data_IF_006774931226
#
_entry.id   IF_006774931226
#
_cell.length_a   1.000
_cell.length_b   1.000
_cell.length_c   1.000
_cell.angle_alpha   90.00
_cell.angle_beta   90.00
_cell.angle_gamma   90.00
#
_symmetry.space_group_name_H-M   'P 1'
#
loop_
_entity.id
_entity.type
_entity.pdbx_description
1 polymer ?
#
# COMPACT_ATOMS: atom_id res chain seq x y z
N UNK A 1 2.90 17.58 18.09
CA UNK A 1 3.56 16.57 17.06
C UNK A 1 4.69 16.17 17.69
N UNK A 2 5.27 15.65 17.57
CA UNK A 2 6.76 14.46 18.25
C UNK A 2 7.76 15.30 16.13
N UNK A 3 6.86 14.94 15.35
CA UNK A 3 7.29 15.55 13.67
C UNK A 3 6.58 16.47 13.43
N UNK A 4 7.05 17.63 13.68
CA UNK A 4 5.81 19.17 13.26
C UNK A 4 5.60 19.70 12.00
N UNK A 5 5.96 19.23 11.31
CA UNK A 5 6.54 18.65 9.53
C UNK A 5 5.25 17.51 9.10
N UNK A 6 5.35 16.27 9.88
CA UNK A 6 4.53 15.19 9.73
C UNK A 6 2.93 15.31 9.55
N UNK A 7 2.56 16.47 8.77
CA UNK A 7 1.17 16.96 8.91
C UNK A 7 0.46 16.34 7.45
N UNK A 8 1.13 15.70 6.19
CA UNK A 8 0.64 15.20 5.62
C UNK A 8 -0.53 14.01 5.81
N UNK A 9 -1.31 13.75 4.80
CA UNK A 9 -2.60 12.44 4.88
C UNK A 9 -2.53 11.46 4.51
N UNK A 10 -3.25 10.47 5.35
CA UNK A 10 -3.41 9.38 4.72
C UNK A 10 -4.34 9.59 2.86
N UNK A 11 -5.34 10.66 2.80
CA UNK A 11 -5.90 10.93 1.23
C UNK A 11 -4.94 11.72 0.30
N UNK A 12 -3.48 12.02 0.88
CA UNK A 12 -2.47 12.35 -0.36
C UNK A 12 -1.79 11.23 -0.58
N UNK A 13 -1.90 10.48 0.40
CA UNK A 13 -1.32 8.98 0.41
C UNK A 13 -1.54 7.93 -0.57
N UNK A 14 -3.17 7.99 -0.19
CA UNK A 14 -3.87 6.91 -1.92
C UNK A 14 -3.88 7.75 -2.72
N UNK A 15 -4.16 9.13 -2.84
CA UNK A 15 -3.81 9.50 -4.19
C UNK A 15 -2.39 9.35 -5.26
N UNK A 16 -1.46 9.40 -4.19
CA UNK A 16 0.13 9.30 -4.28
C UNK A 16 0.37 7.80 -4.89
N UNK A 17 -0.52 6.78 -3.92
CA UNK A 17 -0.26 5.35 -4.33
C UNK A 17 -0.96 4.77 -5.93
N UNK A 18 -1.56 5.54 -6.01
CA UNK A 18 -3.15 5.60 -7.44
C UNK A 18 -2.20 6.19 -8.90
N UNK A 19 -1.78 7.35 -8.28
CA UNK A 19 -0.86 7.77 -9.63
C UNK A 19 -0.04 7.11 -9.50
N UNK A 20 0.62 6.17 -8.70
CA UNK A 20 2.33 5.47 -8.99
C UNK A 20 1.82 3.75 -9.36
N UNK A 21 0.61 3.83 -8.94
CA UNK A 21 0.00 2.09 -9.45
C UNK A 21 0.01 2.57 -11.13
N UNK A 22 -0.87 4.00 -11.65
CA UNK A 22 -1.14 4.29 -12.80
C UNK A 22 -0.08 4.36 -13.80
N UNK A 23 1.31 5.17 -13.59
CA UNK A 23 2.50 5.00 -13.84
C UNK A 23 3.19 3.71 -14.00
N UNK A 24 3.05 2.81 -13.12
CA UNK A 24 3.45 1.17 -13.43
C UNK A 24 3.31 0.75 -14.65
N UNK A 25 1.62 0.43 -14.21
CA UNK A 25 0.90 -0.43 -15.08
C UNK A 25 1.13 0.44 -17.09
N UNK A 26 1.42 2.07 -16.84
CA UNK A 26 1.28 2.49 -18.25
C UNK A 26 3.51 2.19 -18.97
N UNK A 27 3.78 2.18 -18.34
CA UNK A 27 5.45 1.48 -18.19
C UNK A 27 5.69 0.18 -18.52
N UNK A 28 4.87 -0.70 -17.87
CA UNK A 28 4.86 -2.47 -17.89
C UNK A 28 4.13 -2.39 -19.43
N UNK A 29 2.93 -1.77 -19.89
CA UNK A 29 2.19 -1.07 -21.45
C UNK A 29 3.25 -0.87 -22.57
N UNK A 30 3.83 -0.03 -21.91
CA UNK A 30 4.76 0.57 -23.46
C UNK A 30 6.11 -0.26 -23.31
N UNK A 31 6.34 -0.80 -22.17
CA UNK A 31 7.70 -1.89 -22.39
C UNK A 31 7.65 -3.41 -23.14
N UNK A 32 6.57 -3.69 -22.47
CA UNK A 32 6.00 -5.62 -22.87
C UNK A 32 4.25 -5.32 -23.44
N UNK A 33 4.24 -4.81 -24.57
CA UNK A 33 3.08 -5.15 -25.56
C UNK A 33 2.60 -6.33 -25.25
N UNK A 34 3.08 -7.21 -25.08
CA UNK A 34 2.73 -8.78 -25.25
C UNK A 34 1.67 -9.09 -24.03
N UNK A 35 1.71 -8.49 -23.12
CA UNK A 35 0.82 -8.58 -21.62
C UNK A 35 -0.69 -7.29 -22.04
N UNK A 36 -0.83 -7.52 -23.10
CA UNK A 36 -2.34 -6.32 -23.58
C UNK A 36 -2.77 -5.66 -22.36
N UNK A 37 -2.21 -5.29 -21.98
CA UNK A 37 -2.49 -4.11 -21.13
C UNK A 37 -3.34 -3.40 -21.55
N UNK A 38 -4.62 -2.77 -20.69
CA UNK A 38 -5.72 -2.48 -22.00
C UNK A 38 -5.66 -1.21 -21.01
N UNK A 39 -6.62 -0.06 -21.03
CA UNK A 39 -6.54 0.88 -20.61
C UNK A 39 -7.81 1.18 -18.84
N UNK A 40 -8.20 -0.49 -18.82
CA UNK A 40 -9.36 -0.84 -18.03
C UNK A 40 -8.54 -1.11 -17.14
N UNK A 41 -7.23 -1.96 -17.34
CA UNK A 41 -6.57 -2.45 -16.19
C UNK A 41 -5.72 -1.49 -15.70
N UNK A 42 -5.38 -0.62 -16.29
CA UNK A 42 -4.59 0.72 -15.52
C UNK A 42 -5.43 1.34 -14.77
N UNK A 43 -6.75 1.67 -15.41
CA UNK A 43 -8.19 2.40 -14.37
C UNK A 43 -8.07 1.44 -12.87
N UNK A 44 -8.40 0.47 -12.91
CA UNK A 44 -9.07 -0.73 -12.06
C UNK A 44 -7.48 -0.88 -10.84
N UNK A 45 -6.36 -0.84 -11.33
CA UNK A 45 -4.84 -0.48 -10.56
C UNK A 45 -5.22 0.68 -10.17
N UNK A 46 -5.14 1.62 -10.41
CA UNK A 46 -5.37 2.98 -9.86
C UNK A 46 -6.36 3.13 -8.82
N UNK A 47 -7.70 2.56 -8.95
CA UNK A 47 -8.81 2.48 -8.09
C UNK A 47 -7.99 1.94 -7.08
N UNK A 48 -7.38 0.43 -7.18
CA UNK A 48 -6.77 0.12 -6.27
C UNK A 48 -5.74 0.41 -5.25
N UNK A 49 -5.11 1.26 -5.54
CA UNK A 49 -3.75 2.32 -4.98
C UNK A 49 -5.16 3.40 -4.70
N UNK A 50 -6.00 3.72 -4.61
CA UNK A 50 -6.62 4.61 -4.64
C UNK A 50 -7.42 4.07 -2.74
N UNK A 51 -7.90 2.86 -2.66
CA UNK A 51 -8.69 2.50 -1.90
C UNK A 51 -8.21 1.57 -0.98
N UNK A 52 -6.71 1.13 -1.24
CA UNK A 52 -5.78 0.37 -0.86
C UNK A 52 -5.91 0.44 0.88
N UNK A 53 -6.42 1.83 1.57
CA UNK A 53 -5.92 1.63 2.93
C UNK A 53 -7.21 2.10 3.72
N UNK A 54 -7.96 2.44 2.95
CA UNK A 54 -9.70 2.42 3.61
C UNK A 54 -10.14 2.17 4.50
N UNK A 55 -10.04 0.74 5.05
CA UNK A 55 -10.15 0.13 6.19
C UNK A 55 -9.80 0.29 7.09
N UNK A 56 -8.28 1.77 7.48
CA UNK A 56 -7.71 1.86 8.38
C UNK A 56 -8.81 2.12 9.76
N UNK A 57 -8.86 1.82 10.99
CA UNK A 57 -9.08 2.69 11.94
C UNK A 57 -8.41 3.76 12.72
N UNK A 58 -8.99 4.62 13.55
CA UNK A 58 -8.30 5.71 14.07
C UNK A 58 -7.09 5.44 14.43
N UNK A 59 -6.12 6.01 14.37
CA UNK A 59 -4.30 5.81 14.44
C UNK A 59 -3.46 4.28 14.23
N UNK A 60 -4.64 3.81 12.66
CA UNK A 60 -4.13 2.91 11.81
C UNK A 60 -4.02 1.77 12.73
N UNK A 61 -2.42 1.12 12.44
CA UNK A 61 -2.08 -0.08 13.56
C UNK A 61 -1.83 -0.38 14.44
N UNK A 62 -1.87 1.28 15.38
CA UNK A 62 -2.51 1.00 16.83
C UNK A 62 -3.82 0.68 17.26
N UNK A 63 -4.68 0.68 16.43
CA UNK A 63 -6.06 0.02 16.89
C UNK A 63 -5.85 -1.41 16.52
N UNK A 64 -5.43 -1.85 15.36
CA UNK A 64 -5.33 -2.90 14.73
C UNK A 64 -4.62 -3.70 15.46
N UNK A 65 -3.36 -2.86 16.26
CA UNK A 65 -2.58 -4.44 17.41
C UNK A 65 -2.52 -4.41 18.66
N UNK A 66 -4.00 -3.03 19.46
CA UNK A 66 -3.60 -2.97 20.45
C UNK A 66 -5.26 -2.49 21.22
N UNK A 67 -6.00 -2.56 20.30
CA UNK A 67 -7.35 -2.02 20.58
C UNK A 67 -8.95 -2.91 20.01
N UNK A 68 -8.22 -3.41 18.97
CA UNK A 68 -9.07 -4.30 18.31
C UNK A 68 -9.37 -5.61 19.06
N UNK A 69 -10.74 -6.07 18.95
CA UNK A 69 -10.40 -7.67 19.54
C UNK A 69 -10.03 -8.61 18.72
N UNK A 70 -9.47 -10.13 19.06
CA UNK A 70 -8.87 -10.88 18.05
C UNK A 70 -10.08 -11.73 17.20
N UNK A 71 -11.53 -11.16 17.41
CA UNK A 71 -12.30 -11.52 16.23
C UNK A 71 -12.78 -10.59 15.67
N UNK A 72 -12.50 -9.65 15.43
CA UNK A 72 -12.22 -7.91 14.40
C UNK A 72 -11.55 -8.05 13.26
N UNK A 73 -11.70 -8.32 12.18
CA UNK A 73 -11.38 -8.00 10.55
C UNK A 73 -10.10 -7.42 10.80
N UNK A 74 -9.09 -7.54 9.96
CA UNK A 74 -7.98 -6.88 9.92
C UNK A 74 -8.14 -5.26 8.66
N UNK A 75 -7.42 -4.40 8.76
CA UNK A 75 -7.80 -3.40 7.74
C UNK A 75 -8.14 -3.61 6.46
N UNK A 76 -7.33 -4.61 6.18
CA UNK A 76 -7.63 -5.01 4.59
C UNK A 76 -8.96 -5.95 4.38
N UNK A 77 -9.48 -6.68 5.37
CA UNK A 77 -10.99 -6.80 5.71
C UNK A 77 -12.01 -6.00 5.47
N UNK A 78 -11.55 -5.06 6.32
CA UNK A 78 -12.89 -3.64 6.67
C UNK A 78 -12.96 -3.12 5.69
N UNK A 79 -11.71 -2.56 4.55
CA UNK A 79 -11.53 -1.64 3.51
C UNK A 79 -12.25 -2.51 2.18
N UNK A 80 -12.00 -4.01 2.36
CA UNK A 80 -13.30 -4.83 1.13
C UNK A 80 -14.34 -4.67 1.24
N UNK A 81 -14.67 -4.84 2.77
CA UNK A 81 -16.15 -4.57 3.23
C UNK A 81 -16.78 -3.16 2.76
N UNK A 82 -16.28 -2.25 3.13
CA UNK A 82 -16.49 -0.82 2.71
C UNK A 82 -16.24 -0.76 1.19
N UNK A 83 -15.59 -1.06 0.42
CA UNK A 83 -15.72 -0.83 -1.01
C UNK A 83 -16.70 -1.73 -1.55
N UNK A 84 -17.26 -2.79 -0.99
CA UNK A 84 -18.66 -3.37 -1.16
C UNK A 84 -19.80 -2.50 -0.89
N UNK A 85 -20.12 -2.19 -0.14
CA UNK A 85 -20.97 -1.72 0.66
C UNK A 85 -21.12 0.13 -0.52
N UNK A 86 -19.84 0.48 -0.69
CA UNK A 86 -20.01 1.96 -1.40
C UNK A 86 -20.29 1.88 -2.80
N UNK A 87 -19.85 0.27 -3.61
CA UNK A 87 -20.52 0.10 -4.74
C UNK A 87 -21.88 -0.31 -4.47
N UNK A 88 -22.26 -0.70 -3.84
CA UNK A 88 -24.13 -1.54 -3.42
C UNK A 88 -24.81 -0.03 -3.51
N UNK A 89 -24.37 0.72 -2.14
CA UNK A 89 -25.21 1.66 -2.03
C UNK A 89 -25.03 3.27 -2.90
N UNK A 90 -24.18 3.50 -3.96
CA UNK A 90 -23.64 4.34 -4.50
C UNK A 90 -23.85 4.07 -5.95
N UNK A 91 -24.34 2.83 -6.48
CA UNK A 91 -25.24 1.75 -7.49
C UNK A 91 -23.48 2.40 -8.92
N UNK A 92 -22.52 1.84 -8.05
CA UNK A 92 -21.11 2.17 -8.78
C UNK A 92 -21.03 1.21 -10.03
N UNK A 93 -20.86 1.94 -11.17
CA UNK A 93 -20.91 0.95 -12.36
C UNK A 93 -19.88 0.20 -12.78
N UNK A 94 -19.65 -0.93 -11.52
CA UNK A 94 -18.11 -1.51 -12.17
C UNK A 94 -18.81 -3.14 -12.15
N UNK A 95 -18.36 -4.04 -13.11
CA UNK A 95 -18.50 -5.24 -12.68
C UNK A 95 -18.15 -6.32 -11.96
N UNK A 96 -18.74 -7.46 -11.72
CA UNK A 96 -18.23 -8.26 -10.27
C UNK A 96 -17.20 -8.70 -10.67
N UNK A 97 -16.86 -9.21 -12.21
CA UNK A 97 -15.03 -9.24 -11.91
C UNK A 97 -14.27 -8.21 -12.03
N UNK A 98 -14.56 -7.28 -12.36
CA UNK A 98 -13.53 -6.07 -12.47
C UNK A 98 -13.34 -5.29 -11.01
N UNK A 99 -14.73 -5.47 -9.82
CA UNK A 99 -14.58 -5.30 -8.37
C UNK A 99 -13.74 -6.81 -7.87
N UNK A 100 -13.98 -7.75 -8.83
CA UNK A 100 -12.77 -8.86 -7.95
C UNK A 100 -11.45 -8.69 -8.24
N UNK A 101 -10.84 -8.04 -9.54
CA UNK A 101 -9.44 -7.40 -9.41
C UNK A 101 -9.31 -6.33 -8.82
N UNK A 102 -10.27 -5.55 -8.53
CA UNK A 102 -9.64 -4.39 -7.48
C UNK A 102 -9.02 -4.87 -6.03
N UNK A 103 -10.15 -5.60 -5.63
CA UNK A 103 -9.58 -5.97 -4.26
C UNK A 103 -8.57 -7.21 -4.22
N UNK A 104 -8.55 -7.88 -4.97
CA UNK A 104 -7.43 -8.51 -5.15
C UNK A 104 -6.19 -7.46 -5.21
N UNK A 105 -6.11 -7.01 -5.98
CA UNK A 105 -5.40 -6.15 -5.90
C UNK A 105 -4.81 -5.27 -4.76
N UNK A 106 -5.62 -5.34 -3.65
CA UNK A 106 -5.64 -4.55 -2.36
C UNK A 106 -4.90 -5.58 -1.52
N UNK A 107 -6.09 -6.70 -1.11
CA UNK A 107 -5.22 -7.76 -0.84
C UNK A 107 -5.44 -9.07 -1.69
N UNK A 108 -4.69 -9.74 -1.61
CA UNK A 108 -4.25 -11.29 -2.98
C UNK A 108 -4.69 -12.06 -2.29
N UNK A 109 -5.91 -12.89 -2.69
CA UNK A 109 -6.74 -14.26 -1.83
C UNK A 109 -5.80 -15.23 -2.08
N UNK A 110 -5.06 -15.37 -3.30
CA UNK A 110 -4.26 -16.34 -4.02
C UNK A 110 -2.82 -16.43 -3.41
N UNK A 111 -2.39 -15.26 -2.60
CA UNK A 111 -1.12 -14.78 -2.38
C UNK A 111 -0.34 -13.95 -3.52
N UNK A 112 -0.98 -13.51 -4.52
CA UNK A 112 -0.22 -12.63 -5.03
C UNK A 112 -0.09 -13.38 -6.39
N UNK A 113 -0.55 -14.59 -6.87
CA UNK A 113 -0.09 -15.20 -8.17
C UNK A 113 -0.49 -14.36 -8.91
N UNK A 114 -1.32 -13.37 -9.53
CA UNK A 114 -1.70 -12.33 -10.58
C UNK A 114 -0.64 -11.20 -10.20
N UNK A 115 0.37 -11.78 -11.49
CA UNK A 115 1.26 -10.55 -11.31
C UNK A 115 1.05 -8.71 -11.16
N UNK A 116 -0.45 -8.92 -11.81
CA UNK A 116 -1.30 -7.36 -11.91
C UNK A 116 -1.30 -7.05 -10.03
N UNK A 117 -1.45 -8.21 -9.20
CA UNK A 117 -1.90 -8.18 -7.58
C UNK A 117 -0.64 -7.84 -7.24
N UNK A 118 0.38 -7.84 -7.42
CA UNK A 118 1.85 -7.24 -7.02
C UNK A 118 2.14 -5.83 -7.10
N UNK A 119 1.28 -4.61 -7.67
CA UNK A 119 1.88 -3.91 -8.18
C UNK A 119 1.14 -3.02 -6.30
N UNK A 120 0.17 -2.60 -6.46
CA UNK A 120 -0.13 -2.10 -4.97
C UNK A 120 0.04 -3.19 -3.83
N UNK A 121 0.35 -4.09 -3.34
CA UNK A 121 0.36 -4.93 -2.57
C UNK A 121 1.54 -6.17 -2.86
N UNK A 122 2.57 -6.18 -2.87
CA UNK A 122 3.68 -6.84 -3.51
C UNK A 122 3.64 -8.15 -2.38
N UNK A 123 3.37 -9.57 -2.29
CA UNK A 123 2.93 -10.35 -0.92
C UNK A 123 4.71 -11.19 -1.09
N UNK A 124 4.96 -10.82 -2.46
CA UNK A 124 5.96 -12.18 -2.77
C UNK A 124 7.33 -11.54 -2.53
N UNK A 125 7.80 -10.38 -2.74
CA UNK A 125 9.29 -8.89 -2.22
C UNK A 125 8.88 -8.01 -1.60
N UNK A 126 7.29 -7.43 -1.31
CA UNK A 126 7.54 -6.72 -0.52
C UNK A 126 8.09 -5.02 -1.67
N UNK A 127 8.12 -5.08 -2.56
CA UNK A 127 8.61 -3.91 -3.20
C UNK A 127 7.23 -3.46 -4.07
N UNK A 128 6.06 -2.57 -4.07
CA UNK A 128 4.93 -2.11 -4.40
C UNK A 128 4.50 -0.72 -3.88
N UNK A 129 4.18 -0.09 -4.71
CA UNK A 129 3.84 1.17 -5.07
C UNK A 129 3.08 2.28 -3.81
N UNK A 130 2.46 1.24 -2.99
CA UNK A 130 2.57 1.88 -1.36
C UNK A 130 3.66 2.01 -0.80
N UNK A 131 4.75 0.89 -0.28
CA UNK A 131 5.86 1.40 0.02
C UNK A 131 6.80 2.43 -0.50
N UNK A 132 6.76 2.35 -2.05
CA UNK A 132 7.41 3.36 -2.31
C UNK A 132 6.57 5.13 -2.15
N UNK A 133 5.80 5.15 -2.15
CA UNK A 133 4.85 6.16 -2.35
C UNK A 133 5.24 6.66 -0.30
N UNK A 134 4.83 5.99 0.44
CA UNK A 134 4.96 6.42 1.84
C UNK A 134 6.49 6.71 2.63
N UNK A 135 7.68 5.92 1.76
CA UNK A 135 8.83 6.44 2.08
C UNK A 135 9.30 7.61 1.27
N UNK A 136 8.51 7.69 0.47
CA UNK A 136 9.64 9.51 -0.23
C UNK A 136 8.48 10.20 0.23
N UNK A 137 7.38 9.98 0.91
CA UNK A 137 6.23 11.17 1.22
C UNK A 137 6.78 11.19 2.86
N UNK A 138 6.67 10.66 3.68
CA UNK A 138 6.94 10.58 4.87
C UNK A 138 8.51 11.23 4.93
N UNK A 139 9.79 10.81 4.24
CA UNK A 139 10.99 11.58 4.05
C UNK A 139 11.14 13.02 3.40
N UNK A 140 10.13 12.85 2.59
CA UNK A 140 9.91 14.16 2.21
C UNK A 140 9.24 15.35 3.33
N UNK A 141 8.18 15.00 4.27
CA UNK A 141 7.60 16.04 4.65
C UNK A 141 8.14 15.90 6.21
N UNK A 142 9.52 15.03 6.65
CA UNK A 142 10.22 15.52 8.13
C UNK A 142 11.34 15.78 7.60
N UNK A 143 11.87 16.01 6.34
CA UNK A 143 13.03 16.73 6.13
C UNK A 143 14.25 15.66 5.99
N UNK A 144 14.15 14.32 6.05
CA UNK A 144 14.88 13.07 5.91
C UNK A 144 15.40 13.36 4.59
N UNK A 145 17.00 13.74 4.66
CA UNK A 145 17.67 13.95 3.44
C UNK A 145 18.43 12.34 2.72
N UNK A 146 17.99 11.50 3.73
CA UNK A 146 18.16 9.97 2.89
C UNK A 146 16.70 9.45 2.67
N UNK A 147 16.45 9.68 1.18
CA UNK A 147 15.47 8.88 0.53
C UNK A 147 16.50 8.30 -1.22
N UNK A 148 16.10 7.34 -1.26
CA UNK A 148 16.27 7.28 -3.30
C UNK A 148 15.22 8.38 -3.96
N UNK A 149 15.59 8.86 -5.47
CA UNK A 149 14.15 8.24 -5.83
C UNK A 149 13.95 7.31 -6.93
N UNK A 150 13.20 6.91 -6.36
CA UNK A 150 12.41 5.74 -6.76
C UNK A 150 11.39 5.02 -8.28
N UNK A 151 11.46 5.82 -9.10
CA UNK A 151 10.82 6.10 -10.26
C UNK A 151 11.30 4.79 -11.25
N UNK A 152 12.55 4.59 -11.27
CA UNK A 152 13.42 3.66 -11.76
C UNK A 152 12.68 2.02 -11.28
N UNK A 153 12.47 2.40 -10.12
CA UNK A 153 11.48 0.83 -9.88
C UNK A 153 10.88 0.49 -10.20
N UNK A 154 9.71 1.23 -10.64
CA UNK A 154 8.29 1.38 -11.33
C UNK A 154 8.22 1.16 -12.82
N UNK A 155 9.09 2.02 -13.69
CA UNK A 155 9.70 2.24 -15.17
C UNK A 155 10.06 1.15 -15.73
N UNK A 156 11.62 0.70 -15.01
CA UNK A 156 12.43 -0.45 -15.52
C UNK A 156 11.96 -2.03 -14.61
N UNK A 157 11.08 -1.96 -14.21
CA UNK A 157 10.13 -3.17 -13.80
C UNK A 157 9.95 -4.01 -14.74
N UNK A 158 9.73 -5.56 -15.04
CA UNK A 158 9.01 -6.31 -15.94
C UNK A 158 8.37 -7.49 -15.26
N UNK A 159 7.58 -7.68 -16.30
CA UNK A 159 6.51 -8.91 -16.12
C UNK A 159 7.53 -10.13 -16.11
N UNK A 160 7.75 -11.30 -15.50
CA UNK A 160 8.63 -12.23 -15.61
C UNK A 160 8.15 -13.54 -15.25
N UNK A 161 8.86 -14.69 -16.26
CA UNK A 161 8.06 -16.04 -15.65
C UNK A 161 9.47 -16.42 -14.42
N UNK A 162 8.71 -17.31 -13.58
CA UNK A 162 9.46 -17.88 -13.18
C UNK A 162 10.06 -19.03 -13.60
N UNK A 163 11.83 -19.42 -13.63
CA UNK A 163 12.12 -20.56 -14.40
C UNK A 163 11.44 -21.31 -13.60
N UNK A 164 11.00 -22.93 -14.44
CA UNK A 164 10.31 -23.94 -13.90
C UNK A 164 8.81 -23.88 -13.01
N UNK A 165 8.50 -22.48 -13.43
CA UNK A 165 6.97 -22.70 -12.79
C UNK A 165 5.97 -21.94 -14.29
N UNK A 166 4.64 -21.63 -14.38
CA UNK A 166 4.23 -20.96 -15.15
C UNK A 166 3.79 -19.36 -14.54
N UNK A 167 4.06 -19.32 -13.19
CA UNK A 167 4.39 -18.22 -12.62
C UNK A 167 4.55 -16.84 -13.08
N UNK A 168 3.70 -16.05 -13.37
CA UNK A 168 4.81 -14.30 -13.42
C UNK A 168 4.51 -13.70 -12.85
N UNK A 169 5.98 -12.73 -12.28
CA UNK A 169 6.07 -12.41 -11.13
C UNK A 169 6.63 -10.80 -11.98
N UNK A 170 6.73 -9.60 -11.13
CA UNK A 170 7.25 -8.69 -11.38
C UNK A 170 8.74 -8.89 -10.82
N UNK A 171 9.74 -8.30 -11.59
CA UNK A 171 11.57 -8.23 -11.77
C UNK A 171 11.87 -7.32 -11.99
N UNK A 172 13.44 -6.91 -11.14
CA UNK A 172 13.93 -5.60 -11.53
C UNK A 172 15.11 -5.97 -12.23
N UNK A 173 15.64 -5.64 -13.13
CA UNK A 173 17.46 -5.44 -13.70
C UNK A 173 18.12 -5.56 -12.70
N UNK A 174 19.03 -6.24 -13.06
CA UNK A 174 20.64 -6.18 -11.75
C UNK A 174 20.96 -4.96 -11.53
N UNK A 175 21.18 -4.14 -12.66
CA UNK A 175 21.47 -3.01 -12.56
C UNK A 175 20.57 -1.85 -11.27
N UNK A 176 19.78 -2.24 -11.60
CA UNK A 176 18.47 -1.86 -10.03
C UNK A 176 18.89 -2.14 -8.35
N UNK A 177 19.76 -3.40 -8.42
CA UNK A 177 20.20 -4.04 -6.73
C UNK A 177 20.35 -2.84 -5.92
N UNK A 178 21.44 -1.97 -6.49
CA UNK A 178 21.33 -0.56 -5.16
C UNK A 178 20.28 0.22 -5.15
N UNK A 179 19.19 0.32 -5.75
CA UNK A 179 18.08 1.10 -5.85
C UNK A 179 16.80 0.36 -4.61
N UNK A 180 17.13 -1.42 -4.95
CA UNK A 180 16.54 -2.57 -4.01
C UNK A 180 16.67 -1.85 -2.92
N UNK A 181 17.93 -1.79 -2.64
CA UNK A 181 18.81 -2.10 -1.57
C UNK A 181 18.62 -0.72 -0.43
N UNK A 182 18.83 0.39 -1.49
CA UNK A 182 18.16 1.64 -0.85
C UNK A 182 17.42 1.93 -0.32
N UNK A 183 15.94 1.50 -0.97
CA UNK A 183 14.86 1.24 -0.42
C UNK A 183 14.23 0.53 0.79
N UNK A 184 14.55 -0.49 1.03
CA UNK A 184 14.67 -1.24 2.48
C UNK A 184 15.23 -0.73 3.19
N UNK A 185 16.53 -0.40 3.44
CA UNK A 185 17.52 0.48 4.03
C UNK A 185 16.86 2.11 4.34
N UNK A 186 16.13 2.82 3.49
CA UNK A 186 15.92 3.60 3.71
C UNK A 186 14.26 3.48 4.75
N UNK A 187 13.65 2.80 4.31
CA UNK A 187 12.18 2.18 5.04
C UNK A 187 12.95 1.66 6.35
N UNK A 188 14.03 0.53 6.31
CA UNK A 188 14.69 0.49 7.94
C UNK A 188 15.07 2.06 8.76
N UNK A 189 16.08 2.55 8.18
CA UNK A 189 16.08 3.69 9.10
C UNK A 189 14.69 4.79 9.35
N UNK A 190 13.73 5.15 8.77
CA UNK A 190 12.50 5.83 8.74
C UNK A 190 12.28 4.74 9.58
N UNK A 191 11.75 4.09 10.14
CA UNK A 191 11.39 3.06 11.57
C UNK A 191 11.73 3.32 12.24
N UNK A 192 13.42 2.82 12.35
CA UNK A 192 14.35 3.28 13.27
C UNK A 192 13.96 4.45 14.21
N UNK A 193 14.01 5.80 13.22
CA UNK A 193 15.14 7.13 13.82
C UNK A 193 13.23 7.96 14.09
N UNK A 194 12.04 7.39 13.38
CA UNK A 194 10.81 8.53 13.33
C UNK A 194 9.38 7.76 13.47
N UNK A 195 9.21 6.70 13.01
CA UNK A 195 7.69 5.64 13.59
C UNK A 195 8.40 4.67 14.96
N UNK A 196 9.57 4.82 15.12
CA UNK A 196 9.58 4.02 16.43
C UNK A 196 10.40 4.75 17.05
N UNK A 197 10.70 6.18 16.97
CA UNK A 197 10.82 6.81 18.52
C UNK A 197 10.13 6.87 19.71
N UNK A 198 11.23 7.02 20.24
CA UNK A 198 10.69 6.25 22.03
C UNK A 198 9.31 7.50 22.28
N UNK A 199 9.70 8.97 21.71
CA UNK A 199 8.66 9.78 22.32
C UNK A 199 7.13 9.33 21.83
N UNK A 200 7.48 9.08 20.36
CA UNK A 200 6.03 8.58 19.46
C UNK A 200 5.43 7.42 20.04
N UNK A 201 6.18 6.62 20.46
CA UNK A 201 5.69 5.10 21.34
C UNK A 201 4.88 5.53 22.71
N UNK A 202 5.66 6.67 23.29
CA UNK A 202 5.07 7.06 24.63
C UNK A 202 4.03 7.83 24.41
N UNK A 203 3.78 8.35 23.77
CA UNK A 203 2.58 8.69 23.34
C UNK A 203 1.08 7.60 22.60
N UNK A 204 2.22 6.77 22.18
CA UNK A 204 1.12 5.38 21.42
C UNK A 204 0.55 5.21 22.41
N UNK A 205 1.15 4.96 23.42
CA UNK A 205 0.61 4.21 24.98
C UNK A 205 -0.16 4.38 25.55
N UNK A 206 -0.28 5.99 25.46
CA UNK A 206 -1.32 6.88 26.34
C UNK A 206 -2.51 7.01 25.57
N UNK A 207 -2.46 6.75 24.13
CA UNK A 207 -3.51 6.80 23.37
C UNK A 207 -4.45 5.23 23.70
N UNK A 208 -3.54 4.17 23.40
CA UNK A 208 -3.71 2.80 23.79
C UNK A 208 -4.55 2.90 24.81
N UNK A 209 -4.43 3.13 25.97
CA UNK A 209 -5.33 3.45 27.21
C UNK A 209 -6.43 4.32 27.61
N UNK A 210 -6.17 5.04 26.52
CA UNK A 210 -7.97 6.43 26.31
C UNK A 210 -8.62 5.12 25.37
N UNK A 211 -8.23 4.53 24.71
CA UNK A 211 -8.91 4.13 23.25
C UNK A 211 -9.79 2.62 24.04
N UNK A 212 -8.48 2.36 25.06
CA UNK A 212 -9.01 1.04 25.69
C UNK A 212 -10.39 1.54 26.46
N UNK A 213 -10.19 2.36 27.36
CA UNK A 213 -11.65 2.86 28.03
C UNK A 213 -12.31 3.32 27.50
N UNK A 214 -12.24 3.70 26.56
CA UNK A 214 -13.83 4.37 25.97
C UNK A 214 -14.65 2.98 25.81
N UNK A 215 -13.63 1.72 24.83
CA UNK A 215 -14.20 0.81 24.50
C UNK A 215 -14.77 0.16 25.89
N UNK A 216 -14.26 -0.23 26.41
CA UNK A 216 -14.58 -0.25 28.11
C UNK A 216 -16.30 0.04 28.66
N UNK A 217 -16.36 1.37 27.65
CA UNK A 217 -17.24 1.80 28.55
C UNK A 217 -18.91 1.97 27.87
N UNK A 218 -18.45 1.07 26.38
CA UNK A 218 -19.35 0.80 25.23
C UNK A 218 -19.52 1.56 24.64
N UNK A 219 -18.87 2.58 24.43
CA UNK A 219 -18.33 3.46 23.44
C UNK A 219 -17.71 2.33 21.98
N UNK A 220 -18.45 2.20 20.82
CA UNK A 220 -17.91 1.88 19.81
C UNK A 220 -17.46 3.17 18.78
#
# INVERSE_FOLDING_TARGET
FVFPSATHTRFEHSNGVSHLAGLTMESLKNAQPELEITKKDIELCRIAGLLHDIGHGPFSHLYDHYVKEPNEPEHEERGIEIIRNMVEKYEINISQEELSKVLNMIDPSDGGKDWTYQIVANKICSIDVDKIDYIQRDCYHIGMKFGGEYSRLMTECRVKKIKGTEDLVLAWPKKLEFEVYNLFNTRYRLHKQVLSHHTVKAYEYHIIEILRSIKQQGYD
#
